data_IF_599559191494
#
_entry.id   IF_599559191494
#
_cell.length_a   1.000
_cell.length_b   1.000
_cell.length_c   1.000
_cell.angle_alpha   90.00
_cell.angle_beta   90.00
_cell.angle_gamma   90.00
#
_symmetry.space_group_name_H-M   'P 1'
#
loop_
_entity.id
_entity.type
_entity.pdbx_description
1 polymer ?
#
# COMPACT_ATOMS: atom_id res chain seq x y z
N UNK A 1 16.70 0.61 26.42
CA UNK A 1 15.73 -0.65 25.83
C UNK A 1 16.54 -0.82 24.82
N UNK A 2 16.70 -2.16 24.20
CA UNK A 2 17.00 -2.19 23.05
C UNK A 2 15.46 -2.69 22.18
N UNK A 3 15.47 -2.03 20.72
CA UNK A 3 14.20 -2.49 20.37
C UNK A 3 13.96 -3.85 19.37
N UNK A 4 13.03 -4.29 19.91
CA UNK A 4 12.47 -5.87 19.29
C UNK A 4 12.96 -6.28 17.90
N UNK A 5 13.18 -7.01 17.21
CA UNK A 5 12.99 -7.57 15.54
C UNK A 5 11.81 -7.25 15.85
N UNK A 6 11.02 -7.67 16.09
CA UNK A 6 9.10 -7.41 16.16
C UNK A 6 8.83 -5.54 15.65
N UNK A 7 9.43 -4.96 16.71
CA UNK A 7 8.84 -3.38 16.59
C UNK A 7 9.96 -2.92 15.71
N UNK A 8 11.01 -3.52 14.89
CA UNK A 8 11.48 -3.11 13.59
C UNK A 8 10.69 -3.27 12.30
N UNK A 9 10.06 -4.58 12.45
CA UNK A 9 9.29 -4.57 11.53
C UNK A 9 8.05 -4.29 11.46
N UNK A 10 7.44 -3.68 12.42
CA UNK A 10 6.21 -3.05 12.43
C UNK A 10 6.46 -0.93 11.88
N UNK A 11 7.81 -1.09 12.62
CA UNK A 11 7.94 0.41 11.99
C UNK A 11 8.15 0.09 10.92
N UNK A 12 8.74 -0.54 9.70
CA UNK A 12 9.07 -0.85 8.73
C UNK A 12 7.85 -0.82 7.79
N UNK A 13 7.00 -1.69 8.33
CA UNK A 13 5.91 -1.49 7.61
C UNK A 13 4.98 -0.90 7.71
N UNK A 14 4.91 0.43 8.86
CA UNK A 14 4.16 1.05 8.61
C UNK A 14 4.63 1.89 7.77
N UNK A 15 6.20 2.04 7.66
CA UNK A 15 6.37 3.63 7.13
C UNK A 15 6.00 3.00 5.76
N UNK A 16 6.50 1.74 4.78
CA UNK A 16 5.83 1.09 3.74
C UNK A 16 4.61 1.91 3.16
N UNK A 17 3.89 1.81 4.45
CA UNK A 17 2.30 1.91 4.07
C UNK A 17 2.02 3.36 4.21
N UNK A 18 2.58 4.39 4.99
CA UNK A 18 2.31 5.96 4.59
C UNK A 18 3.14 6.17 3.30
N UNK A 19 4.30 5.64 2.99
CA UNK A 19 4.78 5.59 1.28
C UNK A 19 3.75 5.28 0.34
N UNK A 20 2.90 4.42 0.70
CA UNK A 20 2.00 3.65 -0.36
C UNK A 20 0.75 4.95 -0.16
N UNK A 21 0.36 4.77 0.73
CA UNK A 21 -0.77 5.97 1.05
C UNK A 21 -0.08 7.62 0.26
N UNK A 22 1.10 7.94 0.26
CA UNK A 22 1.60 8.88 0.12
C UNK A 22 1.66 9.75 -1.78
N UNK A 23 1.36 8.51 -2.47
CA UNK A 23 0.83 8.27 -3.95
C UNK A 23 -0.48 8.75 -4.19
N UNK A 24 -1.10 8.48 -3.31
CA UNK A 24 -2.61 8.73 -3.93
C UNK A 24 -2.99 10.23 -3.85
N UNK A 25 -3.37 10.63 -4.47
CA UNK A 25 -3.90 11.81 -5.09
C UNK A 25 -4.84 12.41 -4.05
N UNK A 26 -5.07 13.41 -3.42
CA UNK A 26 -6.60 13.90 -2.86
C UNK A 26 -7.67 14.19 -4.26
N UNK A 27 -7.18 14.60 -5.18
CA UNK A 27 -7.97 14.86 -6.62
C UNK A 27 -8.29 13.56 -7.35
N UNK A 28 -9.71 12.75 -7.11
CA UNK A 28 -10.14 12.04 -7.50
C UNK A 28 -10.72 10.31 -6.61
N UNK A 29 -10.16 10.91 -5.23
CA UNK A 29 -11.02 10.20 -3.85
C UNK A 29 -12.50 10.50 -4.26
N UNK A 30 -13.19 9.66 -4.77
CA UNK A 30 -15.02 9.72 -4.17
C UNK A 30 -15.13 8.87 -3.00
N UNK A 31 -16.38 9.01 -2.46
CA UNK A 31 -16.92 8.94 -1.14
C UNK A 31 -16.51 7.48 -0.56
N UNK A 32 -16.69 6.57 -1.50
CA UNK A 32 -16.01 4.60 -1.49
C UNK A 32 -14.34 4.93 -1.56
N UNK A 33 -14.10 5.40 -2.04
CA UNK A 33 -12.90 5.28 -1.90
C UNK A 33 -12.10 6.53 -0.78
N UNK A 34 -12.65 7.25 -0.70
CA UNK A 34 -12.55 8.11 1.04
C UNK A 34 -12.84 7.09 2.07
N UNK A 35 -13.98 6.37 1.66
CA UNK A 35 -13.62 5.12 3.05
C UNK A 35 -12.73 4.83 3.44
N UNK A 36 -12.31 3.82 2.27
CA UNK A 36 -11.26 3.20 2.36
C UNK A 36 -9.55 3.49 3.13
N UNK A 37 -9.91 4.88 2.57
CA UNK A 37 -9.01 5.57 2.96
C UNK A 37 -8.99 6.18 4.82
N UNK A 38 -10.26 6.28 4.76
CA UNK A 38 -10.63 6.31 6.61
C UNK A 38 -10.23 4.95 7.09
N UNK A 39 -10.65 4.21 6.80
CA UNK A 39 -10.48 2.38 7.17
C UNK A 39 -9.03 2.12 7.56
N UNK A 40 -8.40 2.76 6.79
CA UNK A 40 -6.82 2.36 6.15
C UNK A 40 -6.30 2.68 7.41
N UNK A 41 -6.73 4.41 7.80
CA UNK A 41 -5.89 5.29 9.33
C UNK A 41 -6.74 4.49 10.42
N UNK A 42 -7.92 3.99 10.33
CA UNK A 42 -8.15 3.22 11.84
C UNK A 42 -7.40 1.89 12.51
N UNK A 43 -7.24 0.82 11.07
CA UNK A 43 -6.40 -0.23 11.19
C UNK A 43 -5.01 0.09 11.14
N UNK A 44 -4.56 1.09 11.20
CA UNK A 44 -3.25 1.63 11.05
C UNK A 44 -2.91 2.13 12.62
N UNK A 45 -3.87 2.52 13.23
CA UNK A 45 -4.03 3.27 14.75
C UNK A 45 -4.39 1.69 15.73
N UNK A 46 -4.53 0.90 15.06
CA UNK A 46 -4.86 -0.29 15.70
C UNK A 46 -3.90 -1.62 15.69
N UNK A 47 -3.32 -0.85 14.98
CA UNK A 47 -1.71 -1.84 14.20
C UNK A 47 -2.59 -3.25 13.86
N UNK A 48 -3.64 -3.22 13.23
CA UNK A 48 -4.09 -4.20 11.74
C UNK A 48 -3.60 -4.12 11.10
N UNK A 49 -2.13 -3.94 10.72
CA UNK A 49 -0.94 -3.55 9.70
C UNK A 49 -1.74 -4.39 7.93
N UNK A 50 -2.21 -5.45 8.02
CA UNK A 50 -2.58 -6.17 6.72
C UNK A 50 -3.96 -5.96 6.35
N UNK A 51 -4.68 -5.54 7.19
CA UNK A 51 -6.38 -4.94 7.05
C UNK A 51 -5.62 -3.66 6.61
N UNK A 52 -4.87 -2.92 7.01
CA UNK A 52 -4.37 -1.49 6.09
C UNK A 52 -3.76 -1.33 4.83
N UNK A 53 -3.44 -2.31 4.57
CA UNK A 53 -2.60 -3.03 3.84
C UNK A 53 -3.75 -3.17 2.24
N UNK A 54 -5.06 -4.08 2.71
CA UNK A 54 -6.10 -4.31 2.22
C UNK A 54 -6.61 -3.32 1.48
N UNK A 55 -7.28 -2.33 2.78
CA UNK A 55 -7.67 -1.07 2.45
C UNK A 55 -6.91 -0.01 1.15
N UNK A 56 -5.40 0.11 1.33
CA UNK A 56 -4.51 0.48 -0.12
C UNK A 56 -4.61 -0.19 -1.14
N UNK A 57 -4.74 -1.75 -1.09
CA UNK A 57 -5.26 -2.46 -2.51
C UNK A 57 -6.28 -2.07 -2.92
N UNK A 58 -7.43 -1.97 -2.36
CA UNK A 58 -9.20 -1.46 -2.59
C UNK A 58 -8.78 -0.30 -3.50
N UNK A 59 -8.12 0.66 -2.67
CA UNK A 59 -8.33 2.38 -3.91
C UNK A 59 -7.07 2.25 -5.15
N UNK A 60 -6.04 1.02 -5.21
CA UNK A 60 -4.77 1.04 -5.82
C UNK A 60 -5.45 0.28 -7.22
N UNK A 61 -6.53 -0.87 -6.96
CA UNK A 61 -7.36 -1.55 -8.02
C UNK A 61 -8.57 -0.52 -8.29
N UNK A 62 -8.83 0.75 -7.86
CA UNK A 62 -9.96 1.62 -8.45
C UNK A 62 -9.04 2.93 -9.06
N UNK A 63 -8.17 2.94 -8.76
CA UNK A 63 -7.45 4.20 -9.31
C UNK A 63 -6.09 3.85 -10.04
N UNK A 64 -5.53 4.70 -11.44
CA UNK A 64 -4.45 4.55 -11.52
C UNK A 64 -3.55 4.99 -11.32
N UNK A 65 -2.74 3.99 -9.89
CA UNK A 65 -1.92 4.91 -9.44
C UNK A 65 -0.65 4.32 -10.23
N UNK A 66 0.89 5.24 -9.68
CA UNK A 66 1.65 4.45 -10.31
C UNK A 66 2.71 3.62 -9.65
N UNK A 67 3.61 3.26 -10.54
CA UNK A 67 4.38 1.81 -9.71
C UNK A 67 5.02 1.77 -8.41
N UNK A 68 5.32 3.06 -8.14
CA UNK A 68 5.96 3.35 -6.70
C UNK A 68 5.09 3.23 -5.40
N UNK A 69 3.68 3.35 -5.63
CA UNK A 69 2.64 2.83 -4.70
C UNK A 69 2.75 1.52 -4.45
N UNK A 70 2.41 0.66 -5.73
CA UNK A 70 2.28 -1.16 -5.81
C UNK A 70 3.72 -1.69 -5.23
N UNK A 71 5.10 -0.80 -5.58
CA UNK A 71 6.45 -0.98 -4.79
C UNK A 71 6.55 -1.27 -3.18
N UNK A 72 5.90 -0.09 -3.05
CA UNK A 72 5.60 0.24 -1.15
C UNK A 72 4.53 -0.92 -0.74
N UNK A 73 3.63 -1.04 -1.35
CA UNK A 73 2.44 -1.88 -0.69
C UNK A 73 2.98 -3.39 -0.90
N UNK A 74 3.74 -3.80 -2.06
CA UNK A 74 4.92 -4.88 -2.11
C UNK A 74 5.68 -5.03 -1.11
N UNK A 75 6.22 -4.14 -0.53
CA UNK A 75 7.55 -4.01 0.38
C UNK A 75 6.82 -4.22 1.99
N UNK A 76 5.94 -3.73 2.04
CA UNK A 76 4.70 -3.60 3.67
C UNK A 76 4.38 -5.22 3.56
N UNK A 77 3.94 -5.70 2.55
CA UNK A 77 3.44 -7.48 2.62
C UNK A 77 4.57 -8.27 2.80
N UNK A 78 5.78 -8.03 2.09
CA UNK A 78 6.90 -8.72 2.23
C UNK A 78 7.71 -8.38 3.41
N UNK A 79 7.92 -7.32 4.35
CA UNK A 79 8.09 -7.58 5.89
C UNK A 79 7.16 -7.92 6.47
N UNK A 80 5.76 -8.26 6.45
CA UNK A 80 4.43 -9.08 7.12
C UNK A 80 4.78 -10.79 6.71
N UNK A 81 5.63 -10.96 5.61
CA UNK A 81 5.60 -12.33 4.94
C UNK A 81 4.48 -12.55 4.47
N UNK A 82 3.89 -11.90 3.96
CA UNK A 82 2.73 -11.85 2.59
C UNK A 82 2.76 -12.54 1.24
N UNK A 83 3.78 -13.53 1.39
CA UNK A 83 4.03 -14.09 0.10
C UNK A 83 3.42 -14.24 -1.27
N UNK A 84 2.03 -15.08 -0.68
CA UNK A 84 1.04 -15.31 -1.61
C UNK A 84 0.25 -14.38 -2.04
N UNK A 85 0.97 -13.19 -1.97
CA UNK A 85 0.67 -11.63 -2.83
C UNK A 85 1.69 -10.75 -3.66
N UNK A 86 2.53 -11.86 -3.29
CA UNK A 86 3.89 -11.21 -4.15
C UNK A 86 3.86 -11.36 -5.83
N UNK A 87 2.78 -12.13 -6.50
CA UNK A 87 2.85 -12.39 -7.94
C UNK A 87 1.84 -11.12 -8.29
N UNK A 88 0.80 -10.73 -7.55
CA UNK A 88 -0.41 -10.00 -7.69
C UNK A 88 0.57 -8.69 -7.75
N UNK A 89 1.78 -8.42 -6.76
CA UNK A 89 2.36 -7.02 -7.10
C UNK A 89 3.41 -6.95 -8.03
N UNK A 90 3.71 -8.25 -8.27
CA UNK A 90 4.49 -7.96 -9.92
C UNK A 90 3.78 -7.26 -10.73
N UNK A 91 2.69 -8.03 -10.99
CA UNK A 91 1.85 -7.84 -11.84
C UNK A 91 1.30 -6.28 -11.86
N UNK A 92 0.89 -5.72 -10.94
CA UNK A 92 0.37 -4.51 -10.77
C UNK A 92 1.52 -3.20 -11.39
N UNK A 93 2.89 -3.46 -10.60
CA UNK A 93 4.10 -2.72 -10.84
C UNK A 93 4.50 -3.13 -12.65
N UNK A 94 4.19 -3.97 -12.88
CA UNK A 94 4.32 -4.03 -14.68
C UNK A 94 3.67 -3.56 -15.47
N UNK A 95 1.90 -3.47 -14.77
CA UNK A 95 0.82 -3.13 -15.69
C UNK A 95 0.95 -1.29 -15.48
N UNK A 96 0.93 -0.73 -14.47
CA UNK A 96 1.54 0.39 -14.17
C UNK A 96 2.07 1.30 -14.39
N UNK A 97 4.08 0.64 -15.03
CA UNK A 97 4.85 0.82 -15.76
C UNK A 97 4.38 1.37 -17.00
N UNK A 98 3.93 -0.04 -17.93
CA UNK A 98 3.21 -0.35 -19.06
C UNK A 98 2.03 0.58 -19.17
N UNK A 99 1.57 1.25 -18.80
CA UNK A 99 0.45 2.70 -18.64
C UNK A 99 1.29 4.32 -18.79
N UNK A 100 2.19 4.19 -18.01
CA UNK A 100 3.04 5.01 -17.69
C UNK A 100 3.83 5.44 -18.88
N UNK A 101 4.44 4.59 -20.01
CA UNK A 101 5.25 4.46 -21.18
C UNK A 101 4.17 5.10 -22.11
N UNK A 102 2.92 4.34 -22.24
CA UNK A 102 1.79 5.16 -23.22
C UNK A 102 1.48 6.34 -23.13
N UNK A 103 1.62 7.23 -21.92
CA UNK A 103 1.07 8.18 -21.72
C UNK A 103 2.22 9.16 -22.00
N UNK A 104 3.34 8.97 -22.64
CA UNK A 104 4.60 9.96 -23.15
C UNK A 104 4.37 9.82 -24.94
#
# INVERSE_FOLDING_TARGET
>A
MMESKLEKQWKLTIAELESARGYIPPEGLDDELAKYLHEYNEFLEHNELELALDMLEEIGESMSLPEEFWRSAKKSAEIMGLEKRYTYYLEKIRNARAAANKAN
#
